data_IF_315708427137
#
_entry.id   IF_315708427137
#
_cell.length_a   1.000
_cell.length_b   1.000
_cell.length_c   1.000
_cell.angle_alpha   90.00
_cell.angle_beta   90.00
_cell.angle_gamma   90.00
#
_symmetry.space_group_name_H-M   'P 1'
#
loop_
_entity.id
_entity.type
_entity.pdbx_description
1 polymer ?
#
# COMPACT_ATOMS: atom_id res chain seq x y z
N UNK A 1 -13.86 2.77 -0.19
CA UNK A 1 -13.10 2.09 0.83
C UNK A 1 -14.48 1.58 1.45
N UNK A 2 -15.13 0.67 1.36
CA UNK A 2 -16.57 0.42 2.09
C UNK A 2 -16.81 0.36 3.75
N UNK A 3 -17.44 0.66 4.66
CA UNK A 3 -17.24 0.45 6.01
C UNK A 3 -16.46 -1.13 6.40
N UNK A 4 -16.54 -1.99 5.88
CA UNK A 4 -15.91 -3.47 5.59
C UNK A 4 -14.04 -3.72 5.46
N UNK A 5 -13.65 -2.97 4.62
CA UNK A 5 -12.59 -2.64 4.12
C UNK A 5 -12.03 -2.04 5.73
N UNK A 6 -12.09 -0.97 5.74
CA UNK A 6 -11.82 -0.16 6.58
C UNK A 6 -11.53 -0.99 8.28
N UNK A 7 -12.67 -1.65 8.46
CA UNK A 7 -12.25 -2.43 9.42
C UNK A 7 -10.92 -3.55 9.34
N UNK A 8 -11.04 -3.63 8.09
CA UNK A 8 -9.95 -5.09 7.74
C UNK A 8 -8.55 -4.41 7.73
N UNK A 9 -8.89 -3.44 7.30
CA UNK A 9 -7.31 -1.97 7.66
C UNK A 9 -6.85 -2.05 8.91
N UNK A 10 -8.00 -1.33 9.66
CA UNK A 10 -7.93 -1.49 11.52
C UNK A 10 -7.56 -2.64 12.17
N UNK A 11 -7.79 -3.60 11.14
CA UNK A 11 -7.33 -5.27 11.93
C UNK A 11 -6.07 -5.56 11.56
N UNK A 12 -5.69 -4.82 10.49
CA UNK A 12 -4.47 -5.42 10.32
C UNK A 12 -2.91 -4.25 11.12
N UNK A 13 -3.72 -2.84 10.89
CA UNK A 13 -3.09 -1.81 11.68
C UNK A 13 -2.64 -2.42 13.53
N UNK A 14 -3.72 -3.11 14.17
CA UNK A 14 -3.76 -3.34 15.26
C UNK A 14 -2.71 -4.92 15.42
N UNK A 15 -2.80 -5.67 14.44
CA UNK A 15 -1.66 -6.04 14.46
C UNK A 15 0.00 -6.23 14.22
N UNK A 16 -0.05 -4.87 13.55
CA UNK A 16 1.01 -4.52 13.50
C UNK A 16 1.37 -3.95 14.67
N UNK A 17 0.58 -3.38 15.86
CA UNK A 17 1.46 -2.81 16.70
C UNK A 17 1.54 -3.79 18.06
N UNK A 18 1.45 -5.02 17.90
CA UNK A 18 1.32 -6.05 18.40
C UNK A 18 2.18 -6.69 18.15
N UNK A 19 2.41 -6.67 16.72
CA UNK A 19 4.28 -7.37 16.49
C UNK A 19 5.20 -6.42 16.58
N UNK A 20 5.30 -5.19 16.69
CA UNK A 20 6.20 -3.92 16.36
C UNK A 20 6.00 -3.11 18.31
N UNK A 21 6.58 -4.16 19.30
CA UNK A 21 6.36 -3.96 20.29
C UNK A 21 7.52 -2.40 21.07
N UNK A 22 8.37 -2.41 19.70
CA UNK A 22 9.65 -1.27 20.19
C UNK A 22 9.05 0.34 18.99
N UNK A 23 7.59 0.04 18.71
CA UNK A 23 7.51 1.41 17.74
C UNK A 23 7.57 1.53 16.55
N UNK A 24 8.72 0.72 16.16
CA UNK A 24 9.95 1.10 14.74
C UNK A 24 8.92 1.32 12.94
N UNK A 25 7.96 0.89 13.25
CA UNK A 25 6.87 1.31 12.10
C UNK A 25 6.13 2.52 12.55
N UNK A 26 5.99 3.44 11.40
CA UNK A 26 4.81 4.29 11.29
C UNK A 26 3.68 4.36 10.23
N UNK A 27 2.98 3.26 10.50
CA UNK A 27 1.88 3.04 9.44
C UNK A 27 0.87 3.77 9.25
N UNK A 28 0.69 4.41 8.24
CA UNK A 28 -0.74 5.81 8.28
C UNK A 28 -1.85 4.60 6.97
N UNK A 29 -2.81 4.64 7.58
CA UNK A 29 -4.12 3.92 7.10
C UNK A 29 -4.50 4.85 5.77
N UNK A 30 -5.17 4.61 4.59
CA UNK A 30 -5.85 5.42 4.02
C UNK A 30 -7.42 5.29 4.56
N UNK A 31 -7.72 6.48 5.40
CA UNK A 31 -8.93 6.47 5.65
C UNK A 31 -10.03 7.02 5.31
N UNK A 32 -9.91 7.17 3.64
CA UNK A 32 -10.95 8.33 3.10
C UNK A 32 -11.77 7.95 1.93
N UNK A 33 -12.79 7.22 1.92
CA UNK A 33 -13.98 7.01 0.84
C UNK A 33 -13.93 7.55 -0.82
N UNK A 34 -13.51 9.19 -0.21
CA UNK A 34 -13.94 9.70 -1.28
C UNK A 34 -12.24 10.45 -1.54
N UNK A 35 -11.27 10.96 -0.56
CA UNK A 35 -10.25 12.20 -1.22
C UNK A 35 -9.23 11.22 -1.03
N UNK A 36 -8.79 10.00 -0.58
CA UNK A 36 -7.74 9.72 -0.24
C UNK A 36 -6.29 10.40 0.74
N UNK A 37 -6.01 10.25 2.15
CA UNK A 37 -5.63 10.88 2.99
C UNK A 37 -4.21 10.90 2.63
N UNK A 38 -4.21 9.62 1.89
CA UNK A 38 -2.20 9.18 2.30
C UNK A 38 -1.94 8.65 0.24
N UNK A 39 -1.69 9.63 -0.11
CA UNK A 39 -1.10 9.68 -1.80
C UNK A 39 0.27 9.87 -1.68
N UNK A 40 0.77 9.20 -2.60
CA UNK A 40 2.30 9.21 -2.99
C UNK A 40 2.30 9.55 -4.66
N UNK A 41 2.85 10.10 -4.87
CA UNK A 41 3.39 10.59 -6.81
C UNK A 41 4.84 9.67 -6.51
N UNK A 42 4.86 8.88 -7.70
CA UNK A 42 6.02 8.25 -8.35
C UNK A 42 5.97 8.92 -9.58
N UNK A 43 7.28 8.96 -9.91
CA UNK A 43 7.83 9.09 -11.22
C UNK A 43 8.38 7.45 -12.12
N UNK A 44 8.90 7.50 -13.34
CA UNK A 44 9.47 6.63 -13.82
C UNK A 44 10.75 6.07 -14.04
N UNK A 45 11.36 7.11 -12.76
CA UNK A 45 12.33 6.51 -11.77
C UNK A 45 12.70 6.59 -10.56
N UNK A 46 11.51 6.21 -10.24
CA UNK A 46 11.35 5.99 -8.96
C UNK A 46 11.00 7.16 -7.68
N UNK A 47 11.56 8.40 -8.27
CA UNK A 47 11.46 9.51 -7.14
C UNK A 47 10.57 9.80 -7.23
N UNK A 48 10.01 10.17 -5.72
CA UNK A 48 8.60 9.75 -5.01
C UNK A 48 8.58 11.08 -3.91
N UNK A 49 7.32 11.20 -3.98
CA UNK A 49 6.85 12.65 -2.45
C UNK A 49 5.42 11.89 -2.12
N UNK A 50 5.15 11.88 -0.72
CA UNK A 50 3.99 12.22 -0.19
C UNK A 50 3.45 13.06 0.21
N UNK A 51 2.40 13.56 -0.69
CA UNK A 51 1.57 14.04 -1.38
C UNK A 51 -0.11 14.12 -0.36
N UNK A 52 -0.74 15.03 0.62
CA UNK A 52 -1.54 14.23 1.28
C UNK A 52 -3.13 15.01 0.70
N UNK A 53 -2.98 15.79 -0.19
CA UNK A 53 -4.13 15.95 -1.12
C UNK A 53 -4.02 16.29 -2.44
N UNK A 54 -4.47 16.34 -3.57
CA UNK A 54 -4.01 17.35 -4.58
C UNK A 54 -5.12 17.76 -5.40
N UNK A 55 -5.60 18.90 -5.87
CA UNK A 55 -6.66 19.51 -6.66
C UNK A 55 -6.00 18.79 -8.03
N UNK A 56 -7.38 18.99 -8.82
CA UNK A 56 -7.34 18.31 -10.44
C UNK A 56 -5.83 19.08 -11.05
N UNK A 57 -5.48 20.02 -11.04
CA UNK A 57 -4.70 20.91 -11.71
C UNK A 57 -3.58 20.80 -11.29
N UNK A 58 -3.24 20.03 -9.98
CA UNK A 58 -2.07 19.74 -9.41
C UNK A 58 -1.79 18.25 -10.16
N UNK A 59 -2.77 17.49 -10.07
CA UNK A 59 -2.72 15.98 -10.44
C UNK A 59 -2.37 16.46 -11.90
N UNK A 60 -2.96 16.96 -12.93
CA UNK A 60 -2.50 17.16 -14.37
C UNK A 60 -1.30 17.65 -14.64
N UNK A 61 -0.78 18.38 -13.81
CA UNK A 61 0.85 19.14 -13.60
C UNK A 61 1.49 17.96 -13.07
N UNK A 62 1.46 16.62 -12.05
CA UNK A 62 2.22 15.93 -11.97
C UNK A 62 2.34 14.93 -13.17
N UNK A 63 0.91 14.82 -13.81
CA UNK A 63 1.04 13.58 -14.95
C UNK A 63 2.16 14.20 -16.02
N UNK A 64 2.07 15.68 -16.57
CA UNK A 64 2.89 16.18 -17.06
C UNK A 64 4.14 16.15 -16.98
N UNK A 65 4.76 15.96 -15.84
CA UNK A 65 5.95 15.81 -15.14
C UNK A 65 6.27 14.25 -15.44
N UNK A 66 5.59 13.46 -15.73
CA UNK A 66 5.85 11.98 -15.54
C UNK A 66 5.34 11.02 -14.43
N UNK A 67 4.89 12.01 -13.19
CA UNK A 67 4.73 11.46 -11.68
C UNK A 67 3.30 10.35 -12.16
N UNK A 68 2.78 9.53 -11.08
CA UNK A 68 1.81 8.91 -11.19
C UNK A 68 1.00 8.39 -10.16
N UNK A 69 -0.08 9.02 -9.79
CA UNK A 69 -0.39 9.10 -7.84
C UNK A 69 -1.12 7.69 -8.14
N UNK A 70 -0.74 7.19 -6.52
CA UNK A 70 -0.69 5.88 -5.84
C UNK A 70 -2.05 6.32 -4.34
N UNK A 71 -2.48 5.63 -4.07
CA UNK A 71 -3.52 5.72 -2.91
C UNK A 71 -3.06 4.31 -2.33
N UNK A 72 -2.04 3.73 -1.23
CA UNK A 72 -1.91 2.23 -0.62
C UNK A 72 -3.24 2.32 0.70
N UNK A 73 -3.24 1.66 0.84
CA UNK A 73 -4.07 0.66 2.05
C UNK A 73 -3.18 1.31 3.23
N UNK A 74 -2.10 0.91 3.48
CA UNK A 74 -1.16 1.69 4.50
C UNK A 74 0.08 1.44 3.89
N UNK A 75 0.89 2.24 4.44
CA UNK A 75 2.04 2.71 4.26
C UNK A 75 3.14 3.39 5.56
N UNK A 76 4.09 2.80 5.62
CA UNK A 76 5.09 3.64 6.22
C UNK A 76 6.06 3.79 5.45
N UNK A 77 6.22 5.33 5.17
CA UNK A 77 6.96 6.20 4.95
C UNK A 77 8.32 5.70 5.16
N UNK A 78 8.97 5.78 6.09
CA UNK A 78 10.06 6.00 6.49
C UNK A 78 11.09 4.38 6.72
N UNK A 79 10.44 3.43 6.85
CA UNK A 79 10.79 2.25 6.11
C UNK A 79 10.61 1.56 5.44
N UNK A 80 9.59 2.47 4.21
CA UNK A 80 9.34 1.98 2.86
C UNK A 80 8.63 0.74 2.81
N UNK A 81 7.66 0.96 3.47
CA UNK A 81 6.83 -0.29 3.70
C UNK A 81 5.42 0.07 3.21
N UNK A 82 4.92 -0.77 1.89
CA UNK A 82 3.07 -1.00 1.77
C UNK A 82 2.88 -2.11 2.06
N UNK A 83 1.82 -2.09 2.70
CA UNK A 83 0.77 -3.58 2.32
C UNK A 83 -0.86 -2.61 2.06
N UNK A 84 -0.96 -3.76 1.03
CA UNK A 84 -2.23 -3.62 0.23
C UNK A 84 -3.29 -5.07 0.36
N UNK A 85 -4.06 -4.06 0.64
CA UNK A 85 -5.60 -5.15 1.25
C UNK A 85 -6.21 -5.75 -0.52
N UNK A 86 -6.56 -7.06 -0.74
CA UNK A 86 -6.97 -7.16 -2.19
C UNK A 86 -8.15 -8.40 -1.98
N UNK A 87 -9.24 -7.38 -2.36
CA UNK A 87 -10.56 -7.67 -2.23
C UNK A 87 -10.66 -8.80 -3.60
N UNK A 88 -11.21 -9.67 -3.49
CA UNK A 88 -11.70 -11.06 -4.49
C UNK A 88 -12.59 -9.99 -5.32
N UNK A 89 -12.63 -10.30 -6.87
CA UNK A 89 -13.68 -10.09 -7.76
C UNK A 89 -14.20 -11.41 -7.21
N UNK A 90 -15.15 -12.02 -6.69
CA UNK A 90 -16.07 -13.48 -7.60
C UNK A 90 -16.41 -13.50 -8.90
N UNK A 91 -15.80 -13.96 -9.66
CA UNK A 91 -15.46 -13.72 -10.79
C UNK A 91 -14.74 -14.18 -11.93
N UNK A 92 -13.67 -15.13 -11.36
CA UNK A 92 -12.38 -15.63 -12.82
C UNK A 92 -12.72 -16.53 -13.73
N UNK A 93 -14.00 -16.44 -14.72
CA UNK A 93 -14.15 -17.18 -15.99
C UNK A 93 -14.65 -15.96 -16.71
N UNK A 94 -14.21 -15.73 -17.94
CA UNK A 94 -15.06 -14.41 -18.62
C UNK A 94 -13.60 -13.31 -19.57
N UNK A 95 -13.46 -13.46 -20.76
CA UNK A 95 -12.56 -12.89 -21.59
C UNK A 95 -13.42 -11.08 -21.62
N UNK A 96 -14.54 -11.58 -21.08
CA UNK A 96 -15.20 -9.92 -21.10
C UNK A 96 -14.75 -8.89 -20.19
N UNK A 97 -13.82 -7.95 -19.97
CA UNK A 97 -14.38 -6.67 -19.39
C UNK A 97 -12.84 -5.61 -20.06
N UNK A 98 -12.69 -5.90 -21.18
CA UNK A 98 -11.98 -4.89 -22.18
C UNK A 98 -13.13 -3.77 -21.97
N UNK A 99 -14.04 -3.54 -21.55
CA UNK A 99 -14.91 -2.41 -21.38
C UNK A 99 -16.14 -2.78 -20.19
N UNK A 100 -15.72 -2.16 -19.19
CA UNK A 100 -16.58 -1.84 -18.24
C UNK A 100 -16.30 -1.54 -17.26
N UNK A 101 -15.00 -0.97 -16.10
CA UNK A 101 -15.29 -0.71 -14.73
C UNK A 101 -16.14 1.07 -15.13
N UNK A 102 -17.08 0.46 -13.91
CA UNK A 102 -17.73 2.07 -13.99
C UNK A 102 -16.57 3.52 -13.36
N UNK A 103 -16.92 3.85 -14.21
CA UNK A 103 -15.91 5.32 -14.32
C UNK A 103 -15.93 5.77 -12.91
N UNK A 104 -15.87 5.38 -11.71
CA UNK A 104 -15.11 6.73 -11.04
C UNK A 104 -14.58 7.84 -11.52
N UNK A 105 -14.86 8.60 -11.79
CA UNK A 105 -14.18 9.73 -12.19
C UNK A 105 -12.83 9.86 -11.23
N UNK A 106 -12.13 10.00 -11.50
CA UNK A 106 -10.70 10.25 -11.31
C UNK A 106 -9.77 9.16 -11.21
N UNK A 107 -10.11 7.57 -11.51
CA UNK A 107 -9.26 6.80 -11.54
C UNK A 107 -8.45 7.02 -12.75
N UNK A 108 -7.28 7.34 -13.12
CA UNK A 108 -6.21 6.70 -13.79
C UNK A 108 -6.43 5.39 -14.32
N UNK A 109 -6.69 5.09 -15.08
CA UNK A 109 -6.63 3.52 -15.94
C UNK A 109 -5.62 2.80 -15.59
N UNK A 110 -4.62 2.48 -14.56
CA UNK A 110 -3.81 1.71 -15.07
C UNK A 110 -4.02 0.08 -13.98
N UNK A 111 -3.23 -0.81 -14.83
CA UNK A 111 -3.28 -1.86 -13.95
C UNK A 111 -2.81 -1.90 -13.12
N UNK A 112 -2.88 -3.18 -12.07
CA UNK A 112 -2.56 -3.47 -10.90
C UNK A 112 -0.73 -3.29 -10.97
N UNK A 113 -0.45 -3.76 -11.96
CA UNK A 113 0.54 -4.64 -12.69
C UNK A 113 1.58 -3.60 -12.65
N UNK A 114 1.17 -1.89 -13.38
CA UNK A 114 1.86 -0.81 -13.22
C UNK A 114 2.11 -0.33 -12.31
N UNK A 115 1.12 -0.66 -11.48
CA UNK A 115 1.30 -0.26 -9.69
C UNK A 115 2.42 -0.68 -8.64
N UNK A 116 2.13 -2.19 -9.10
CA UNK A 116 3.84 -2.53 -8.18
C UNK A 116 5.01 -2.10 -9.05
N UNK A 117 5.40 -2.12 -9.88
CA UNK A 117 6.40 -1.29 -10.54
C UNK A 117 6.83 -0.56 -10.06
N UNK A 118 6.02 0.91 -10.06
CA UNK A 118 5.99 1.90 -9.52
C UNK A 118 6.52 2.00 -8.19
N UNK A 119 6.34 0.94 -7.41
CA UNK A 119 6.50 0.80 -6.05
C UNK A 119 7.83 0.46 -6.01
N UNK A 120 8.21 -0.44 -6.73
CA UNK A 120 9.60 -1.20 -6.64
C UNK A 120 10.73 -0.36 -7.40
N UNK A 121 10.29 0.84 -8.10
CA UNK A 121 11.10 1.52 -8.58
C UNK A 121 11.72 2.78 -7.74
N UNK A 122 10.53 2.87 -6.44
CA UNK A 122 10.64 4.10 -5.44
C UNK A 122 11.40 3.50 -4.45
N UNK A 123 11.39 2.02 -4.51
CA UNK A 123 12.49 0.88 -3.57
C UNK A 123 11.16 0.99 -2.04
N UNK A 124 10.20 1.18 -2.37
CA UNK A 124 9.15 0.52 -1.49
C UNK A 124 8.75 -1.31 -1.40
N UNK A 125 9.32 -1.68 0.02
CA UNK A 125 8.51 -3.01 -0.02
C UNK A 125 6.91 -3.28 0.41
N UNK A 126 6.76 -4.20 -0.74
CA UNK A 126 4.94 -4.36 -0.72
C UNK A 126 5.08 -6.07 -0.27
N UNK A 127 3.92 -5.82 0.09
CA UNK A 127 3.03 -7.26 1.22
C UNK A 127 1.30 -7.04 0.42
N UNK A 128 1.33 -7.68 0.19
CA UNK A 128 0.06 -8.13 -0.60
C UNK A 128 -1.16 -8.81 0.26
N UNK A 129 -1.90 -8.76 1.13
CA UNK A 129 -3.18 -9.71 1.82
C UNK A 129 -4.02 -9.95 0.93
N UNK A 130 -4.47 -11.19 0.93
CA UNK A 130 -5.43 -11.54 -0.20
C UNK A 130 -6.78 -11.85 1.14
N UNK A 131 -7.81 -11.17 0.46
CA UNK A 131 -9.19 -11.50 1.73
C UNK A 131 -9.54 -13.04 1.58
N UNK A 132 -9.38 -13.95 0.65
CA UNK A 132 -10.02 -15.26 0.56
C UNK A 132 -8.39 -16.05 1.39
N UNK A 133 -6.73 -15.35 1.35
CA UNK A 133 -5.94 -16.41 2.49
C UNK A 133 -6.55 -16.51 4.03
N UNK A 134 -6.53 -17.59 4.31
CA UNK A 134 -7.15 -17.78 5.89
C UNK A 134 -6.66 -16.57 6.75
N UNK A 135 -7.14 -16.35 7.81
CA UNK A 135 -7.20 -15.27 8.92
C UNK A 135 -5.55 -15.40 9.23
N UNK A 136 -5.38 -16.71 9.83
CA UNK A 136 -4.14 -17.35 10.35
C UNK A 136 -3.05 -17.19 9.05
N UNK A 137 -3.09 -17.88 8.15
CA UNK A 137 -2.07 -17.51 7.64
C UNK A 137 -1.89 -15.51 7.07
N UNK A 138 -2.79 -14.55 6.91
CA UNK A 138 -2.62 -13.91 6.33
C UNK A 138 -1.55 -13.41 7.47
N UNK A 139 -1.58 -13.29 8.96
CA UNK A 139 -1.11 -13.18 10.40
C UNK A 139 0.17 -13.24 10.24
N UNK A 140 0.71 -14.86 9.89
CA UNK A 140 1.99 -15.50 9.66
C UNK A 140 2.50 -14.69 8.64
N UNK A 141 2.46 -14.03 7.28
CA UNK A 141 3.00 -13.56 6.00
C UNK A 141 3.00 -11.89 6.93
N UNK A 142 1.79 -11.70 7.08
CA UNK A 142 2.32 -10.11 7.89
C UNK A 142 3.39 -10.24 8.90
N UNK A 143 3.49 -11.23 9.72
CA UNK A 143 4.71 -11.14 11.20
C UNK A 143 5.96 -11.39 10.50
N UNK A 144 5.95 -12.59 9.29
CA UNK A 144 7.28 -12.48 8.92
C UNK A 144 7.93 -11.58 7.95
N UNK A 145 6.75 -10.79 6.96
CA UNK A 145 7.40 -9.78 5.96
C UNK A 145 7.78 -8.62 7.29
N UNK A 146 6.76 -8.63 8.12
CA UNK A 146 7.21 -7.17 9.03
C UNK A 146 8.79 -7.54 9.40
N UNK A 147 9.34 -8.89 10.32
CA UNK A 147 10.10 -9.13 10.80
C UNK A 147 11.71 -9.34 9.92
N UNK A 148 11.27 -9.46 8.80
CA UNK A 148 12.32 -9.41 8.07
C UNK A 148 12.82 -8.13 7.48
N UNK A 149 11.86 -7.00 7.90
CA UNK A 149 12.15 -5.51 7.79
C UNK A 149 12.78 -5.19 9.08
N UNK A 150 13.02 -5.66 10.37
CA UNK A 150 13.44 -5.28 11.61
C UNK A 150 14.82 -4.75 11.55
N UNK A 151 14.92 -3.80 12.32
CA UNK A 151 16.40 -3.28 11.88
C UNK A 151 17.38 -4.45 12.60
N UNK A 152 18.42 -5.61 12.39
CA UNK A 152 19.13 -6.45 13.11
C UNK A 152 19.56 -5.98 13.95
N UNK A 153 19.59 -6.06 15.23
CA UNK A 153 20.24 -5.02 16.59
C UNK A 153 21.48 -5.16 16.06
N UNK A 154 22.48 -4.66 16.89
CA UNK A 154 24.13 -4.48 16.68
C UNK A 154 24.31 -5.74 17.36
N UNK A 155 24.99 -6.72 17.13
CA UNK A 155 25.08 -7.58 17.78
C UNK A 155 26.38 -7.38 19.15
N UNK A 156 25.71 -6.90 20.43
CA UNK A 156 26.28 -6.76 21.43
C UNK A 156 27.63 -7.37 21.60
N UNK A 157 28.57 -6.79 20.99
CA UNK A 157 30.00 -8.10 21.64
C UNK A 157 29.97 -7.60 22.90
N UNK A 158 29.44 -8.11 23.83
CA UNK A 158 30.09 -7.94 25.31
C UNK A 158 31.81 -8.63 25.52
N UNK A 159 32.44 -7.81 25.30
CA UNK A 159 33.50 -7.62 25.63
C UNK A 159 33.61 -7.65 26.98
N UNK A 160 34.44 -8.94 27.09
CA UNK A 160 34.43 -9.50 29.28
C UNK A 160 35.64 -8.55 29.71
#
# INVERSE_FOLDING_TARGET
MGIQDLEKLFCIHRQIKEIDEKNHYDFIIDTDTTEGKTRIVIDEFGTWKKIPSLTQEQAEDYRKKGFRQFVPDLIDFKNKIIIEYQEECEGRQGVLRRRGKINKKGHDEFSDEDKDLFYELAKFNQLKIWENTAPEIQSEELKGFLTAFLPKLPNVIISK
#
